data_IF_864533932670
#
_entry.id   IF_864533932670
#
_cell.length_a   1.000
_cell.length_b   1.000
_cell.length_c   1.000
_cell.angle_alpha   90.00
_cell.angle_beta   90.00
_cell.angle_gamma   90.00
#
_symmetry.space_group_name_H-M   'P 1'
#
loop_
_entity.id
_entity.type
_entity.pdbx_description
1 polymer ?
#
# COMPACT_ATOMS: atom_id res chain seq x y z
N UNK A 1 6.15 -11.67 -12.70
CA UNK A 1 6.47 -10.35 -12.88
C UNK A 1 5.99 -8.97 -12.11
N UNK A 2 6.46 -7.86 -11.98
CA UNK A 2 5.37 -6.87 -11.33
C UNK A 2 4.81 -6.45 -12.72
N UNK A 3 3.29 -6.57 -12.60
CA UNK A 3 1.91 -5.82 -13.05
C UNK A 3 1.93 -4.07 -12.54
N UNK A 4 2.06 -4.08 -11.53
CA UNK A 4 1.06 -3.02 -11.15
C UNK A 4 1.82 -2.40 -9.52
N UNK A 5 1.83 -1.21 -9.07
CA UNK A 5 1.97 -1.24 -7.83
C UNK A 5 0.84 -0.34 -7.10
N UNK A 6 0.27 -0.55 -5.96
CA UNK A 6 -1.00 -0.04 -5.43
C UNK A 6 -0.58 0.96 -4.34
N UNK A 7 -1.15 2.27 -4.10
CA UNK A 7 -0.82 2.71 -2.81
C UNK A 7 -1.72 3.75 -2.42
N UNK A 8 -1.99 3.90 -1.16
CA UNK A 8 -3.45 4.89 -0.84
C UNK A 8 -3.05 4.96 0.59
N UNK A 9 -3.87 5.95 1.47
CA UNK A 9 -4.03 5.92 2.90
C UNK A 9 -4.54 5.04 3.35
N UNK A 10 -4.73 4.95 4.51
CA UNK A 10 -5.50 3.96 5.26
C UNK A 10 -6.65 3.68 5.08
N UNK A 11 -7.46 3.06 5.39
CA UNK A 11 -9.27 3.15 4.48
C UNK A 11 -9.20 3.44 3.51
N UNK A 12 -7.99 3.88 2.19
CA UNK A 12 -8.67 3.82 0.62
C UNK A 12 -9.31 2.87 0.00
N UNK A 13 -9.35 1.71 0.52
CA UNK A 13 -9.42 0.41 -0.24
C UNK A 13 -8.79 -0.53 -0.77
N UNK A 14 -7.37 0.16 -0.79
CA UNK A 14 -6.22 -0.73 -1.89
C UNK A 14 -6.44 -1.95 -1.22
N UNK A 15 -6.59 -2.35 -0.28
CA UNK A 15 -6.48 -4.53 -0.49
C UNK A 15 -7.68 -4.75 -0.40
N UNK A 16 -8.36 -4.16 -0.98
CA UNK A 16 -10.07 -4.91 -1.29
C UNK A 16 -10.00 -4.53 -2.85
N UNK A 17 -9.05 -3.56 -3.83
CA UNK A 17 -8.72 -3.72 -4.95
C UNK A 17 -7.93 -4.36 -5.01
N UNK A 18 -6.62 -4.71 -4.41
CA UNK A 18 -6.05 -6.04 -4.95
C UNK A 18 -6.55 -7.31 -4.88
N UNK A 19 -7.07 -7.44 -3.92
CA UNK A 19 -8.22 -8.82 -4.01
C UNK A 19 -8.92 -8.94 -5.23
N UNK A 20 -9.39 -7.78 -5.91
CA UNK A 20 -10.58 -7.92 -6.34
C UNK A 20 -9.32 -8.17 -7.60
N UNK A 21 -8.43 -7.60 -8.47
CA UNK A 21 -7.14 -7.60 -9.19
C UNK A 21 -6.94 -9.24 -9.53
N UNK A 22 -6.25 -9.40 -8.48
CA UNK A 22 -6.06 -10.85 -8.04
C UNK A 22 -6.97 -11.96 -8.81
N UNK A 23 -8.52 -11.67 -8.04
CA UNK A 23 -9.26 -12.63 -8.52
C UNK A 23 -9.26 -12.71 -10.04
N UNK A 24 -9.71 -11.33 -10.81
CA UNK A 24 -10.00 -10.96 -12.40
C UNK A 24 -8.92 -11.53 -12.80
N UNK A 25 -7.49 -11.66 -12.65
CA UNK A 25 -6.63 -11.12 -13.42
C UNK A 25 -5.41 -12.97 -13.39
N UNK A 26 -6.13 -13.64 -12.41
CA UNK A 26 -5.48 -14.49 -11.82
C UNK A 26 -3.99 -14.47 -11.33
N UNK A 27 -4.04 -13.05 -11.16
CA UNK A 27 -2.13 -12.80 -9.94
C UNK A 27 -2.20 -12.87 -8.59
N UNK A 28 -0.76 -13.29 -8.41
CA UNK A 28 -0.35 -12.85 -6.52
C UNK A 28 0.18 -11.56 -6.23
N UNK A 29 -0.30 -11.55 -5.12
CA UNK A 29 -0.25 -9.81 -4.64
C UNK A 29 1.32 -10.06 -3.65
N UNK A 30 1.95 -9.21 -3.33
CA UNK A 30 2.58 -9.06 -1.95
C UNK A 30 1.70 -7.27 -1.56
N UNK A 31 1.61 -7.91 -0.19
CA UNK A 31 1.60 -6.27 0.47
C UNK A 31 2.39 -6.46 1.71
N UNK A 32 2.73 -4.76 1.73
CA UNK A 32 3.54 -4.61 3.12
C UNK A 32 3.55 -5.15 4.10
N UNK A 33 2.17 -5.00 4.72
CA UNK A 33 1.58 -5.61 5.75
C UNK A 33 2.26 -6.76 6.10
N UNK A 34 1.89 -7.85 4.72
CA UNK A 34 2.36 -9.18 4.91
C UNK A 34 3.90 -9.40 5.19
N UNK A 35 4.82 -8.73 4.38
CA UNK A 35 5.87 -8.93 4.79
C UNK A 35 6.03 -8.12 5.93
N UNK A 36 5.56 -7.53 7.06
CA UNK A 36 6.21 -7.19 7.86
C UNK A 36 5.62 -8.11 9.16
N UNK A 37 4.51 -8.79 8.67
CA UNK A 37 4.26 -10.28 9.51
C UNK A 37 4.87 -11.27 8.99
N UNK A 38 5.46 -11.40 8.21
CA UNK A 38 6.40 -12.73 7.84
C UNK A 38 8.15 -12.19 8.76
N UNK A 39 8.02 -10.85 8.23
CA UNK A 39 9.67 -10.67 8.93
C UNK A 39 9.34 -11.04 10.29
N UNK A 40 8.77 -10.20 11.04
CA UNK A 40 8.37 -10.78 12.51
C UNK A 40 8.40 -11.85 13.16
N UNK A 41 7.67 -12.82 12.37
CA UNK A 41 8.13 -14.31 12.42
C UNK A 41 9.48 -14.76 12.29
N UNK A 42 9.78 -14.27 11.10
CA UNK A 42 11.27 -14.72 10.75
C UNK A 42 12.39 -14.45 12.35
N UNK A 43 11.77 -13.21 12.98
CA UNK A 43 12.96 -12.88 13.95
C UNK A 43 12.27 -13.63 15.38
N UNK A 44 10.95 -14.63 15.34
CA UNK A 44 10.49 -15.20 16.58
C UNK A 44 9.60 -13.77 17.61
N UNK A 45 9.52 -12.70 16.89
CA UNK A 45 8.61 -11.38 17.70
C UNK A 45 7.32 -11.57 17.47
N UNK A 46 6.38 -11.17 18.28
CA UNK A 46 5.43 -10.91 18.73
C UNK A 46 4.86 -9.53 17.69
N UNK A 47 3.98 -9.12 16.59
CA UNK A 47 3.75 -7.93 16.10
C UNK A 47 3.73 -6.90 17.07
N UNK A 48 3.77 -6.78 17.95
CA UNK A 48 3.72 -5.62 18.80
C UNK A 48 4.63 -4.78 18.87
N UNK A 49 5.97 -6.30 19.79
CA UNK A 49 7.13 -5.69 19.53
C UNK A 49 7.79 -5.94 19.04
N UNK A 50 7.68 -6.39 17.00
CA UNK A 50 7.97 -5.90 16.06
C UNK A 50 8.08 -4.77 15.53
N UNK A 51 6.77 -4.50 15.89
CA UNK A 51 6.29 -2.65 15.93
C UNK A 51 7.05 -1.66 16.89
N UNK A 52 7.20 -2.51 17.97
CA UNK A 52 8.20 -1.12 19.06
C UNK A 52 9.46 -1.26 18.06
N UNK A 53 10.06 -2.18 17.84
CA UNK A 53 11.54 -2.53 17.26
C UNK A 53 11.34 -1.47 16.44
N UNK A 54 10.46 -1.55 15.07
CA UNK A 54 10.43 -0.43 14.10
C UNK A 54 10.41 0.98 14.54
N UNK A 55 10.19 1.21 15.59
CA UNK A 55 9.65 2.65 15.88
C UNK A 55 11.32 3.19 16.62
N UNK A 56 11.65 2.25 17.35
CA UNK A 56 13.36 2.43 18.02
C UNK A 56 14.45 2.07 16.84
N UNK A 57 14.21 1.36 15.95
CA UNK A 57 15.39 0.88 15.18
C UNK A 57 14.66 1.31 13.55
N UNK A 58 14.51 2.62 13.01
CA UNK A 58 14.71 3.21 11.53
C UNK A 58 15.27 2.04 10.51
N UNK A 59 16.41 1.34 10.62
CA UNK A 59 16.75 0.07 9.86
C UNK A 59 16.36 -1.17 9.75
N UNK A 60 15.30 -0.85 10.75
CA UNK A 60 14.42 -2.23 10.68
C UNK A 60 13.54 -1.80 9.31
N UNK A 61 13.06 -0.70 9.43
CA UNK A 61 12.06 0.03 8.35
C UNK A 61 13.17 -0.19 6.79
N UNK A 62 13.73 -0.20 6.70
CA UNK A 62 14.66 0.23 5.67
C UNK A 62 14.89 -1.18 5.05
N UNK A 63 15.19 -2.17 6.05
CA UNK A 63 15.41 -3.29 5.85
C UNK A 63 14.37 -4.22 4.98
N UNK A 64 12.71 -3.91 5.50
CA UNK A 64 11.50 -4.09 5.23
C UNK A 64 11.24 -3.51 3.67
N UNK A 65 11.40 -2.06 3.69
CA UNK A 65 11.27 -1.85 2.23
C UNK A 65 12.64 -2.22 0.61
N UNK A 66 13.72 -2.91 1.45
CA UNK A 66 15.10 -3.41 0.52
C UNK A 66 14.27 -4.33 0.43
N UNK A 67 13.62 -5.45 1.08
CA UNK A 67 13.06 -6.73 0.86
C UNK A 67 11.80 -6.52 -0.28
N UNK A 68 10.44 -5.45 0.54
CA UNK A 68 9.82 -5.05 -1.02
C UNK A 68 10.46 -4.70 -2.74
N UNK A 69 11.37 -4.25 -2.73
CA UNK A 69 11.94 -3.42 -3.52
C UNK A 69 12.94 -4.76 -4.48
N UNK A 70 13.16 -5.64 -3.69
CA UNK A 70 13.56 -7.18 -4.01
C UNK A 70 12.54 -8.10 -4.93
N UNK A 71 11.53 -8.15 -4.09
CA UNK A 71 10.29 -8.71 -4.88
C UNK A 71 9.45 -7.79 -5.80
N UNK A 72 9.80 -6.28 -6.33
CA UNK A 72 9.42 -5.88 -7.52
C UNK A 72 10.16 -5.87 -8.60
N UNK A 73 11.34 -6.54 -8.52
CA UNK A 73 12.75 -6.75 -9.61
C UNK A 73 12.48 -8.37 -9.79
N UNK A 74 11.72 -9.18 -9.12
CA UNK A 74 11.87 -10.51 -9.09
C UNK A 74 11.10 -11.00 -10.84
N UNK A 75 11.45 -11.80 -11.64
CA UNK A 75 11.11 -12.24 -13.31
C UNK A 75 10.65 -14.32 -12.94
N UNK A 76 10.29 -14.52 -12.12
CA UNK A 76 10.42 -15.83 -11.39
C UNK A 76 8.68 -15.89 -11.47
N UNK A 77 8.68 -17.68 -11.28
CA UNK A 77 7.04 -17.86 -11.58
C UNK A 77 6.44 -17.71 -9.84
N UNK A 78 7.71 -17.41 -8.64
CA UNK A 78 6.72 -16.82 -7.51
C UNK A 78 6.88 -15.12 -7.75
N UNK A 79 7.64 -14.30 -8.42
CA UNK A 79 7.09 -12.69 -8.46
C UNK A 79 5.55 -12.45 -7.79
N UNK A 80 5.29 -11.73 -7.82
CA UNK A 80 4.35 -10.81 -7.03
C UNK A 80 3.28 -10.15 -8.59
N UNK A 81 2.54 -10.09 -9.18
CA UNK A 81 2.08 -9.68 -10.12
C UNK A 81 1.64 -8.29 -9.46
N UNK A 82 0.98 -8.25 -8.77
CA UNK A 82 0.92 -6.87 -7.44
C UNK A 82 1.33 -6.69 -6.11
N UNK A 83 2.18 -5.39 -6.48
CA UNK A 83 2.76 -4.26 -4.95
C UNK A 83 1.95 -3.69 -4.53
N UNK A 84 1.52 -4.14 -2.74
CA UNK A 84 0.72 -2.80 -2.39
C UNK A 84 1.49 -2.11 -1.01
N UNK A 85 1.62 -1.26 -1.15
CA UNK A 85 2.39 -0.68 0.20
C UNK A 85 1.92 0.82 0.17
N UNK A 86 2.24 1.97 1.48
CA UNK A 86 2.38 2.90 1.03
C UNK A 86 3.37 3.36 0.29
N UNK A 87 4.18 3.42 0.32
CA UNK A 87 5.54 3.74 -0.77
C UNK A 87 5.70 2.78 -1.75
N UNK A 88 5.17 1.88 -2.12
CA UNK A 88 4.84 1.06 -3.82
C UNK A 88 5.42 1.59 -4.66
N UNK A 89 4.74 3.15 -5.12
CA UNK A 89 4.75 3.68 -6.65
C UNK A 89 5.98 4.11 -5.96
N UNK A 90 6.75 5.05 -4.76
CA UNK A 90 7.91 5.51 -4.63
C UNK A 90 8.97 4.82 -5.35
N UNK A 91 9.08 3.54 -4.74
CA UNK A 91 9.90 2.30 -4.87
C UNK A 91 9.76 2.48 -6.27
N UNK A 92 9.05 1.47 -7.04
CA UNK A 92 8.88 1.15 -8.34
C UNK A 92 9.48 2.47 -9.27
N UNK A 93 9.04 3.56 -8.61
CA UNK A 93 9.65 4.52 -9.82
C UNK A 93 11.09 5.00 -9.22
N UNK A 94 11.20 4.79 -8.17
CA UNK A 94 12.98 4.91 -8.18
C UNK A 94 13.74 3.62 -8.08
N UNK A 95 12.77 2.76 -8.79
CA UNK A 95 14.06 1.49 -9.44
C UNK A 95 13.42 1.73 -10.60
N UNK A 96 13.03 2.69 -11.37
CA UNK A 96 12.81 3.17 -13.04
C UNK A 96 11.74 2.15 -13.35
N UNK A 97 10.96 1.36 -13.21
CA UNK A 97 9.98 0.43 -13.63
C UNK A 97 9.22 0.97 -14.27
N UNK A 98 8.83 0.28 -15.47
CA UNK A 98 7.72 0.54 -16.43
C UNK A 98 6.32 0.22 -16.24
N UNK A 99 5.98 -0.27 -14.85
CA UNK A 99 4.71 -0.76 -14.70
C UNK A 99 3.90 0.42 -14.13
N UNK A 100 2.58 0.36 -14.25
CA UNK A 100 1.53 1.68 -14.25
C UNK A 100 1.85 1.78 -12.00
N UNK A 101 2.21 2.42 -11.73
CA UNK A 101 2.26 2.94 -10.38
C UNK A 101 0.90 3.92 -9.79
N UNK A 102 -0.52 3.35 -9.29
CA UNK A 102 -2.06 3.78 -8.87
C UNK A 102 -1.50 4.21 -7.55
N UNK A 103 -1.76 5.22 -7.03
CA UNK A 103 -2.30 6.54 -5.88
C UNK A 103 -4.00 6.20 -6.07
N UNK A 104 -4.46 5.74 -5.16
CA UNK A 104 -5.67 5.30 -4.59
C UNK A 104 -6.21 6.59 -3.62
N UNK A 105 -6.45 7.83 -4.10
CA UNK A 105 -6.90 8.81 -3.52
C UNK A 105 -8.56 9.15 -2.69
N UNK A 106 -8.91 9.33 -1.58
CA UNK A 106 -10.45 8.93 -0.96
C UNK A 106 -10.07 9.96 0.18
N UNK A 107 -11.58 10.96 0.62
CA UNK A 107 -11.87 11.77 1.24
C UNK A 107 -11.49 10.87 2.74
N UNK A 108 -11.26 11.64 3.99
CA UNK A 108 -10.71 11.40 5.16
C UNK A 108 -11.96 10.42 5.98
N UNK A 109 -13.66 11.50 5.58
CA UNK A 109 -14.47 11.24 6.05
C UNK A 109 -15.12 9.42 5.08
N UNK A 110 -14.50 9.51 3.78
CA UNK A 110 -14.94 8.01 3.04
C UNK A 110 -14.23 7.05 3.59
N UNK A 111 -13.10 7.52 4.16
CA UNK A 111 -11.79 6.26 4.71
C UNK A 111 -12.16 6.16 5.75
N UNK A 112 -13.12 6.47 6.74
CA UNK A 112 -13.75 6.26 7.96
C UNK A 112 -14.60 5.28 8.21
N UNK A 113 -15.22 5.93 6.65
CA UNK A 113 -16.70 4.94 6.66
C UNK A 113 -17.03 3.74 6.21
N UNK A 114 -15.78 3.47 5.43
CA UNK A 114 -14.78 2.18 5.03
C UNK A 114 -14.56 1.44 6.23
N UNK A 115 -13.76 2.00 7.21
CA UNK A 115 -13.42 1.60 8.37
C UNK A 115 -14.25 1.14 8.86
N UNK A 116 -15.49 1.78 9.50
CA UNK A 116 -16.80 1.30 10.16
C UNK A 116 -17.02 0.45 9.45
N UNK A 117 -17.38 0.06 8.16
CA UNK A 117 -18.34 -0.85 7.64
C UNK A 117 -17.72 -2.22 7.89
N UNK A 118 -16.40 -2.32 7.99
CA UNK A 118 -15.50 -3.66 8.07
C UNK A 118 -15.85 -3.88 9.17
N UNK A 119 -15.35 -2.62 10.51
CA UNK A 119 -14.62 -3.00 11.46
C UNK A 119 -15.62 -2.83 13.02
N UNK A 120 -16.61 -1.96 12.42
CA UNK A 120 -18.21 -1.30 13.10
C UNK A 120 -16.91 -0.03 14.00
N UNK A 121 -17.45 0.56 15.37
CA UNK A 121 -16.80 1.48 15.90
C UNK A 121 -17.65 2.78 15.30
N UNK A 122 -17.41 3.84 16.17
CA UNK A 122 -17.56 5.31 16.22
C UNK A 122 -16.89 6.26 15.29
N UNK A 123 -17.51 6.65 14.43
CA UNK A 123 -17.14 7.24 12.81
C UNK A 123 -16.17 8.64 13.73
N UNK A 124 -16.27 9.28 14.64
CA UNK A 124 -15.64 10.56 14.75
C UNK A 124 -14.08 9.77 15.58
N UNK A 125 -14.09 8.51 16.03
CA UNK A 125 -13.14 8.50 16.93
C UNK A 125 -12.48 7.48 15.44
N UNK A 126 -12.72 6.67 14.81
CA UNK A 126 -12.13 6.42 13.26
C UNK A 126 -11.61 7.38 12.41
N UNK A 127 -12.19 8.23 12.74
CA UNK A 127 -11.72 9.69 11.51
C UNK A 127 -10.11 10.06 12.23
N UNK A 128 -10.32 10.31 13.44
CA UNK A 128 -9.09 10.78 14.39
C UNK A 128 -8.12 9.40 14.25
N UNK A 129 -8.39 8.32 13.94
CA UNK A 129 -7.22 7.30 14.17
C UNK A 129 -6.69 7.36 13.35
N UNK A 130 -7.48 7.44 11.96
CA UNK A 130 -7.31 7.40 10.76
C UNK A 130 -6.17 8.35 10.38
N UNK A 131 -6.48 9.54 10.83
CA UNK A 131 -5.64 10.87 10.80
C UNK A 131 -4.46 10.51 11.50
N UNK A 132 -4.51 10.31 12.58
CA UNK A 132 -3.20 10.15 13.33
C UNK A 132 -1.86 8.84 12.63
N UNK A 133 -2.76 8.04 12.36
CA UNK A 133 -1.69 7.01 11.67
C UNK A 133 -1.11 7.45 10.56
N UNK A 134 -2.22 8.39 9.70
CA UNK A 134 -1.43 8.51 8.46
C UNK A 134 0.17 10.01 8.86
N UNK A 135 -0.78 10.94 10.09
CA UNK A 135 0.77 11.73 10.38
C UNK A 135 1.62 10.74 10.68
N UNK A 136 1.45 9.64 11.20
CA UNK A 136 2.96 8.74 12.24
C UNK A 136 3.51 8.52 10.66
N UNK A 137 2.72 7.28 9.89
CA UNK A 137 3.58 7.29 8.66
C UNK A 137 4.17 8.26 7.96
N UNK A 138 3.69 9.49 7.84
CA UNK A 138 4.33 10.62 7.12
C UNK A 138 5.22 11.11 7.61
N UNK A 139 5.74 11.13 9.12
CA UNK A 139 6.44 11.31 9.69
C UNK A 139 7.84 10.81 9.66
N UNK A 140 7.35 9.23 9.96
CA UNK A 140 8.27 8.55 9.12
C UNK A 140 8.92 8.24 8.20
N UNK A 141 8.23 8.29 6.95
CA UNK A 141 8.48 8.63 5.72
C UNK A 141 9.66 9.34 5.53
N UNK A 142 9.16 10.70 5.76
CA UNK A 142 9.99 11.90 5.65
C UNK A 142 11.12 11.65 6.68
N UNK A 143 11.37 11.33 7.67
CA UNK A 143 12.45 11.16 8.51
C UNK A 143 13.62 9.81 7.54
N UNK A 144 13.17 8.95 7.08
CA UNK A 144 14.32 7.86 6.73
C UNK A 144 14.18 8.43 4.90
N UNK A 145 13.42 8.81 4.41
CA UNK A 145 13.68 9.30 3.01
C UNK A 145 13.34 10.62 2.54
N UNK A 146 12.76 11.42 3.37
CA UNK A 146 12.38 12.71 2.82
C UNK A 146 11.17 12.28 1.69
N UNK A 147 10.75 11.70 1.76
CA UNK A 147 9.49 11.74 1.05
C UNK A 147 8.21 11.32 1.60
N UNK A 148 6.85 11.99 1.17
CA UNK A 148 5.74 11.49 1.92
C UNK A 148 5.08 10.49 0.62
N UNK A 149 4.38 9.71 0.97
CA UNK A 149 3.19 8.72 0.34
C UNK A 149 2.54 9.84 -0.83
N UNK A 150 1.76 10.20 -0.42
CA UNK A 150 0.87 11.11 -1.04
C UNK A 150 1.38 12.12 -2.25
N UNK A 151 2.75 12.39 -2.34
CA UNK A 151 3.33 13.26 -3.33
C UNK A 151 2.98 12.54 -4.88
N UNK A 152 2.79 13.39 -5.62
CA UNK A 152 2.22 13.01 -6.85
C UNK A 152 3.26 12.67 -7.81
N UNK A 153 4.56 12.88 -7.91
CA UNK A 153 5.44 12.54 -8.51
C UNK A 153 5.78 11.17 -8.60
N UNK A 154 5.76 10.08 -8.09
CA UNK A 154 5.70 8.78 -8.78
C UNK A 154 4.81 8.07 -9.58
N UNK A 155 3.67 8.56 -9.26
CA UNK A 155 2.45 7.55 -9.56
C UNK A 155 2.26 8.05 -10.81
N UNK A 156 2.12 6.87 -12.17
CA UNK A 156 1.71 7.19 -13.19
C UNK A 156 0.34 7.60 -13.26
N UNK A 157 -0.87 7.23 -12.40
CA UNK A 157 -2.11 7.70 -12.33
C UNK A 157 -2.82 7.98 -10.89
N UNK A 158 -3.83 9.09 -10.90
CA UNK A 158 -4.21 9.20 -9.07
C UNK A 158 -5.55 8.55 -9.76
N UNK A 159 -6.20 7.94 -8.70
CA UNK A 159 -7.89 7.11 -8.98
C UNK A 159 -8.65 8.13 -8.04
N UNK A 160 -9.00 9.11 -7.96
CA UNK A 160 -10.21 9.52 -6.89
C UNK A 160 -11.40 8.78 -6.97
N UNK A 161 -11.55 8.08 -5.71
CA UNK A 161 -12.13 6.96 -5.42
C UNK A 161 -12.55 7.16 -3.96
N UNK A 162 -13.50 7.99 -3.96
CA UNK A 162 -14.36 9.09 -2.71
C UNK A 162 -15.77 8.27 -3.30
N UNK A 163 -16.37 8.18 -4.27
CA UNK A 163 -17.48 8.38 -4.74
C UNK A 163 -17.63 6.91 -5.23
N UNK A 164 -16.35 6.09 -5.40
CA UNK A 164 -16.75 5.32 -6.19
C UNK A 164 -16.88 3.59 -5.55
N UNK A 165 -17.43 2.98 -5.95
CA UNK A 165 -18.05 1.42 -5.31
C UNK A 165 -16.38 0.98 -5.91
N UNK A 166 -15.92 -0.43 -5.16
CA UNK A 166 -15.21 -1.30 -5.37
C UNK A 166 -14.93 -1.71 -6.97
N UNK A 167 -16.44 -2.04 -7.41
CA UNK A 167 -16.36 -2.82 -8.67
C UNK A 167 -16.19 -1.58 -9.62
N UNK A 168 -16.07 -0.32 -9.49
CA UNK A 168 -16.43 0.80 -10.33
C UNK A 168 -14.49 1.28 -10.33
N UNK A 169 -13.87 1.00 -8.87
CA UNK A 169 -12.22 1.39 -8.86
C UNK A 169 -11.45 0.35 -9.71
N UNK A 170 -12.24 -0.92 -9.42
CA UNK A 170 -11.87 -2.32 -10.93
C UNK A 170 -11.51 -1.82 -11.85
N UNK A 171 -12.70 -1.45 -12.37
CA UNK A 171 -12.97 -1.19 -14.09
C UNK A 171 -11.44 -0.34 -14.13
N UNK A 172 -11.55 1.20 -13.68
CA UNK A 172 -10.88 2.15 -13.72
C UNK A 172 -9.33 1.36 -13.89
N UNK A 173 -8.75 0.33 -12.68
CA UNK A 173 -7.37 0.20 -12.99
C UNK A 173 -7.58 -0.60 -14.26
N UNK A 174 -8.44 -2.09 -14.04
CA UNK A 174 -8.03 -2.61 -15.53
C UNK A 174 -7.80 -1.80 -16.81
N UNK A 175 -9.06 -0.75 -17.34
CA UNK A 175 -8.43 0.11 -18.31
C UNK A 175 -7.21 0.83 -18.47
N UNK A 176 -6.71 1.33 -17.08
CA UNK A 176 -5.41 1.70 -17.46
C UNK A 176 -4.46 0.41 -17.83
N UNK A 177 -4.20 -0.34 -17.23
CA UNK A 177 -3.88 -2.30 -17.08
C UNK A 177 -4.18 -2.26 -19.18
N UNK A 178 -4.92 -2.07 -19.83
CA UNK A 178 -4.80 -2.53 -21.12
C UNK A 178 -3.92 -1.44 -21.51
N UNK A 179 -3.45 -0.16 -21.30
CA UNK A 179 -2.42 0.51 -22.01
C UNK A 179 -1.05 0.47 -21.84
N UNK A 180 -0.74 -0.36 -21.42
CA UNK A 180 0.80 -1.04 -21.25
C UNK A 180 1.03 -2.39 -21.30
#
# INVERSE_FOLDING_TARGET
>A
MLQVTISGHPGSGTSTLVSLLCEAKGWSSLNGGELFRQEAKRRNMSLADFGQLCKEDLEVDRQLDSLLKEQMVRVDDEAPSVIESRLSGWWAYKLELSTPRIWLEVDDIERAKRVQAREGGDLDSIIEANKQRSKIDDQRFDELYGLLPQQTEPYTHIINASDLNAQEVLASVLDILEEY
#
